data_IF_919029610863
#
_entry.id   IF_919029610863
#
_cell.length_a   1.000
_cell.length_b   1.000
_cell.length_c   1.000
_cell.angle_alpha   90.00
_cell.angle_beta   90.00
_cell.angle_gamma   90.00
#
_symmetry.space_group_name_H-M   'P 1'
#
loop_
_entity.id
_entity.type
_entity.pdbx_description
1 polymer ?
#
# COMPACT_ATOMS: atom_id res chain seq x y z
N UNK A 1 -13.38 3.14 4.16
CA UNK A 1 -12.77 2.02 4.24
C UNK A 1 -13.99 0.68 3.75
N UNK A 2 -13.44 -0.77 3.26
CA UNK A 2 -13.90 -1.78 2.66
C UNK A 2 -14.01 -2.84 3.71
N UNK A 3 -15.18 -3.57 4.08
CA UNK A 3 -15.02 -4.38 4.46
C UNK A 3 -15.23 -6.22 4.17
N UNK A 4 -14.00 -6.65 3.87
CA UNK A 4 -14.11 -7.76 3.03
C UNK A 4 -13.61 -8.89 4.74
N UNK A 5 -13.90 -8.67 5.20
CA UNK A 5 -14.47 -9.70 6.63
C UNK A 5 -13.92 -10.80 6.10
N UNK A 6 -15.29 -11.49 5.43
CA UNK A 6 -16.51 -11.96 4.86
C UNK A 6 -15.38 -13.21 4.41
N UNK A 7 -14.83 -12.72 3.41
CA UNK A 7 -13.52 -12.74 2.56
C UNK A 7 -12.19 -13.58 3.34
N UNK A 8 -12.06 -12.93 4.57
CA UNK A 8 -10.79 -13.42 5.50
C UNK A 8 -10.08 -12.21 5.09
N UNK A 9 -9.67 -11.27 4.20
CA UNK A 9 -8.95 -9.95 3.84
C UNK A 9 -9.25 -8.84 5.70
N UNK A 10 -10.10 -8.97 5.67
CA UNK A 10 -10.58 -7.66 6.91
C UNK A 10 -10.71 -6.54 6.07
N UNK A 11 -10.33 -5.48 6.98
CA UNK A 11 -10.87 -4.08 6.99
C UNK A 11 -9.60 -3.62 6.19
N UNK A 12 -10.12 -2.77 4.89
CA UNK A 12 -9.06 -2.40 3.65
C UNK A 12 -9.42 -0.94 3.10
N UNK A 13 -8.18 0.08 3.67
CA UNK A 13 -8.36 1.44 3.07
C UNK A 13 -7.93 1.36 1.83
N UNK A 14 -8.18 2.13 0.84
CA UNK A 14 -8.34 2.30 -0.75
C UNK A 14 -7.06 2.96 -1.15
N UNK A 15 -5.80 2.16 -1.77
CA UNK A 15 -4.51 2.71 -1.92
C UNK A 15 -5.07 3.68 -3.13
N UNK A 16 -4.03 5.15 -3.36
CA UNK A 16 -3.96 5.69 -4.33
C UNK A 16 -3.02 5.21 -5.08
N UNK A 17 -3.70 4.84 -6.55
CA UNK A 17 -2.89 4.48 -7.66
C UNK A 17 -2.26 5.74 -8.53
N UNK A 18 -2.33 6.96 -8.16
CA UNK A 18 -1.35 8.02 -8.92
C UNK A 18 -0.39 8.05 -8.47
N UNK A 19 0.80 7.78 -9.02
CA UNK A 19 2.65 7.65 -9.15
C UNK A 19 2.76 6.38 -8.87
N UNK A 20 1.97 5.58 -8.58
CA UNK A 20 2.53 3.63 -8.29
C UNK A 20 2.83 3.26 -9.55
N UNK A 21 2.64 3.93 -10.61
CA UNK A 21 2.95 3.18 -12.19
C UNK A 21 2.98 1.62 -11.99
N UNK A 22 1.57 1.05 -11.84
CA UNK A 22 1.62 -0.15 -11.76
C UNK A 22 2.58 -0.85 -10.58
N UNK A 23 3.31 -1.74 -11.01
CA UNK A 23 4.28 -2.77 -10.02
C UNK A 23 5.89 -1.90 -9.60
N UNK A 24 5.98 -0.98 -10.11
CA UNK A 24 6.86 -0.21 -9.56
C UNK A 24 7.26 0.10 -8.31
N UNK A 25 6.44 0.22 -7.84
CA UNK A 25 6.32 0.48 -5.47
C UNK A 25 6.60 -0.78 -5.11
N UNK A 26 6.31 -2.54 -6.46
CA UNK A 26 6.63 -3.33 -5.51
C UNK A 26 5.19 -4.04 -5.61
N UNK A 27 5.16 -5.13 -4.82
CA UNK A 27 3.15 -5.47 -4.28
C UNK A 27 2.12 -4.78 -4.59
N UNK A 28 1.27 -5.46 -5.19
CA UNK A 28 -0.17 -4.68 -4.33
C UNK A 28 -0.93 -5.03 -3.58
N UNK A 29 -1.73 -4.96 -2.71
CA UNK A 29 -2.51 -4.77 -1.74
C UNK A 29 -1.86 -4.54 -0.13
N UNK A 30 -2.20 -4.08 0.92
CA UNK A 30 -2.07 -4.16 1.79
C UNK A 30 -1.33 -5.19 2.37
N UNK A 31 -1.24 -6.66 1.86
CA UNK A 31 -0.94 -7.63 2.12
C UNK A 31 -0.05 -8.06 1.32
N UNK A 32 0.69 -7.45 0.16
CA UNK A 32 1.21 -7.41 -0.66
C UNK A 32 1.17 -8.51 -1.46
N UNK A 33 -0.15 -9.07 -1.94
CA UNK A 33 -0.65 -10.95 -1.86
C UNK A 33 -0.79 -11.10 -3.83
N UNK A 34 -0.67 -10.11 -4.05
CA UNK A 34 -0.64 -9.65 -5.92
C UNK A 34 0.69 -9.34 -6.52
N UNK A 35 1.39 -9.44 -7.49
CA UNK A 35 2.65 -9.62 -7.97
C UNK A 35 2.01 -9.27 -9.52
N UNK A 36 1.22 -8.94 -10.13
CA UNK A 36 0.82 -8.18 -10.90
C UNK A 36 -0.37 -7.55 -11.36
N UNK A 37 -0.65 -6.23 -11.94
CA UNK A 37 -1.74 -5.73 -11.74
C UNK A 37 -2.93 -6.53 -12.30
N UNK A 38 -2.74 -8.06 -13.22
CA UNK A 38 -4.05 -8.31 -13.61
C UNK A 38 -4.34 -9.62 -12.52
N UNK A 39 -4.18 -9.69 -11.43
CA UNK A 39 -4.61 -9.98 -10.07
C UNK A 39 -5.79 -9.73 -9.84
N UNK A 40 -6.03 -8.70 -10.16
CA UNK A 40 -7.70 -8.17 -10.00
C UNK A 40 -8.71 -8.61 -10.42
N UNK A 41 -8.38 -10.00 -11.62
CA UNK A 41 -9.19 -10.31 -12.26
C UNK A 41 -9.83 -11.53 -10.49
N UNK A 42 -9.36 -11.81 -9.94
CA UNK A 42 -9.28 -12.65 -8.16
C UNK A 42 -10.86 -11.23 -7.69
N UNK A 43 -10.47 -9.71 -7.68
CA UNK A 43 -11.05 -9.26 -6.94
C UNK A 43 -12.71 -9.27 -8.23
N UNK A 44 -12.13 -9.04 -9.13
CA UNK A 44 -13.11 -9.23 -10.17
C UNK A 44 -14.38 -9.87 -9.76
N UNK A 45 -13.80 -11.05 -9.89
CA UNK A 45 -14.62 -12.55 -9.85
C UNK A 45 -15.46 -12.67 -9.07
N UNK A 46 -14.67 -12.63 -7.63
CA UNK A 46 -14.82 -12.86 -6.24
C UNK A 46 -15.59 -11.92 -5.63
N UNK A 47 -14.44 -10.92 -4.96
CA UNK A 47 -14.81 -9.59 -4.17
C UNK A 47 -16.29 -9.01 -4.52
N UNK A 48 -16.34 -8.54 -6.37
CA UNK A 48 -17.21 -7.98 -6.71
C UNK A 48 -18.00 -8.28 -7.50
N UNK A 49 -17.91 -9.78 -7.52
CA UNK A 49 -19.21 -10.79 -7.87
C UNK A 49 -19.72 -10.74 -9.78
N UNK A 50 -18.65 -10.38 -9.96
CA UNK A 50 -18.41 -9.94 -11.75
C UNK A 50 -17.68 -11.10 -12.64
N UNK A 51 -17.78 -11.24 -13.99
CA UNK A 51 -17.56 -12.24 -14.60
C UNK A 51 -16.22 -12.35 -14.64
N UNK A 52 -15.20 -10.91 -14.52
CA UNK A 52 -14.01 -11.16 -14.76
C UNK A 52 -13.40 -10.66 -16.25
N UNK A 53 -12.23 -10.94 -17.04
CA UNK A 53 -12.07 -10.85 -17.98
C UNK A 53 -11.44 -12.05 -18.91
N UNK A 54 -11.15 -13.25 -17.71
CA UNK A 54 -10.15 -14.19 -18.02
C UNK A 54 -11.36 -15.38 -18.37
N UNK A 55 -11.26 -16.47 -19.45
CA UNK A 55 -11.71 -17.84 -20.05
C UNK A 55 -11.74 -18.46 -18.19
N UNK A 56 -13.16 -19.10 -18.22
CA UNK A 56 -13.15 -20.41 -16.55
C UNK A 56 -11.79 -20.87 -16.74
N UNK A 57 -11.40 -21.17 -17.75
CA UNK A 57 -9.29 -22.27 -17.84
C UNK A 57 -8.83 -21.29 -17.23
N UNK A 58 -8.49 -20.55 -18.32
CA UNK A 58 -7.69 -19.39 -17.48
C UNK A 58 -7.47 -19.17 -16.22
N UNK A 59 -8.55 -18.73 -15.81
CA UNK A 59 -9.06 -18.42 -14.42
C UNK A 59 -8.36 -19.33 -13.13
N UNK A 60 -8.99 -20.65 -13.71
CA UNK A 60 -8.99 -21.83 -12.53
C UNK A 60 -7.10 -22.16 -12.91
N UNK A 61 -6.76 -21.72 -14.35
CA UNK A 61 -5.39 -22.18 -13.82
C UNK A 61 -4.42 -20.71 -13.67
N UNK A 62 -4.72 -19.94 -13.34
CA UNK A 62 -3.92 -18.48 -12.41
C UNK A 62 -4.93 -18.18 -11.48
N UNK A 63 -5.83 -18.85 -11.14
CA UNK A 63 -6.01 -18.34 -9.38
C UNK A 63 -5.31 -17.69 -8.67
N UNK A 64 -3.62 -18.57 -8.51
CA UNK A 64 -2.99 -18.18 -7.37
C UNK A 64 -2.07 -16.64 -8.10
N UNK A 65 -2.45 -15.93 -7.43
CA UNK A 65 -2.12 -14.29 -7.15
C UNK A 65 -0.19 -14.21 -6.93
N UNK A 66 0.25 -15.12 -7.08
CA UNK A 66 1.57 -15.28 -6.52
C UNK A 66 2.41 -16.19 -6.95
N UNK A 67 1.56 -16.95 -8.11
CA UNK A 67 1.77 -18.19 -8.89
C UNK A 67 2.25 -18.33 -10.77
N UNK A 68 1.15 -18.59 -11.12
CA UNK A 68 1.34 -17.98 -13.09
C UNK A 68 0.90 -17.06 -13.40
N UNK A 69 1.72 -16.50 -14.29
CA UNK A 69 0.89 -14.89 -14.86
C UNK A 69 0.04 -15.30 -15.53
N UNK A 70 -1.15 -14.12 -15.24
CA UNK A 70 -2.40 -13.54 -16.23
C UNK A 70 -1.85 -13.03 -17.44
N UNK A 71 -0.90 -11.79 -17.57
CA UNK A 71 0.05 -11.11 -18.21
C UNK A 71 -0.08 -12.00 -19.75
N UNK A 72 -0.96 -11.21 -20.52
CA UNK A 72 -1.35 -11.95 -21.80
C UNK A 72 -2.33 -12.81 -22.06
N UNK A 73 -3.34 -13.23 -21.13
CA UNK A 73 -4.75 -14.10 -21.21
C UNK A 73 -5.48 -13.33 -21.55
N UNK A 74 -5.50 -12.14 -20.86
CA UNK A 74 -6.87 -11.23 -21.40
C UNK A 74 -5.99 -9.96 -22.14
N UNK A 75 -6.42 -9.24 -22.71
CA UNK A 75 -6.77 -7.78 -23.67
C UNK A 75 -6.81 -6.86 -22.60
N UNK A 76 -8.36 -7.01 -22.40
CA UNK A 76 -8.84 -6.50 -21.07
C UNK A 76 -8.08 -6.07 -19.67
N UNK A 77 -7.76 -7.11 -19.15
CA UNK A 77 -6.89 -7.14 -18.48
C UNK A 77 -5.36 -6.59 -18.70
N UNK A 78 -4.93 -6.50 -19.69
CA UNK A 78 -3.19 -6.39 -20.04
C UNK A 78 -3.65 -4.70 -20.06
N UNK A 79 -4.89 -3.90 -20.74
CA UNK A 79 -5.12 -3.03 -21.16
C UNK A 79 -5.09 -1.70 -19.69
N UNK A 80 -6.11 -2.74 -18.86
CA UNK A 80 -6.14 -2.11 -17.38
C UNK A 80 -4.58 -1.92 -16.65
N UNK A 81 -3.62 -3.04 -16.59
CA UNK A 81 -2.50 -3.21 -16.12
C UNK A 81 -1.69 -1.95 -16.55
N UNK A 82 -1.78 -1.56 -18.33
CA UNK A 82 -0.94 -0.81 -18.83
C UNK A 82 -1.69 0.66 -18.68
N UNK A 83 -2.77 1.20 -17.99
CA UNK A 83 -3.47 2.62 -17.63
C UNK A 83 -2.49 2.27 -16.51
N UNK A 84 -2.62 1.09 -15.54
CA UNK A 84 -2.22 1.51 -14.02
C UNK A 84 -0.64 1.95 -14.12
N UNK A 85 -0.48 1.30 -14.55
CA UNK A 85 1.47 1.87 -15.47
C UNK A 85 1.72 3.58 -15.43
N UNK A 86 0.60 3.87 -16.62
CA UNK A 86 0.43 4.85 -16.84
C UNK A 86 0.61 6.26 -16.17
N UNK A 87 0.14 5.62 -14.56
CA UNK A 87 -0.18 6.33 -13.48
C UNK A 87 1.34 7.14 -13.43
N UNK A 88 2.37 8.12 -13.14
CA UNK A 88 3.55 7.79 -13.23
C UNK A 88 4.22 8.89 -12.50
N UNK A 89 2.65 10.27 -12.28
CA UNK A 89 2.96 10.91 -11.37
C UNK A 89 2.49 11.21 -10.31
N UNK A 90 3.22 11.69 -9.39
CA UNK A 90 2.55 11.70 -7.79
C UNK A 90 2.31 13.13 -7.74
N UNK A 91 1.03 13.48 -7.01
CA UNK A 91 0.19 14.80 -6.87
C UNK A 91 1.18 15.63 -6.18
N UNK A 92 1.55 17.58 -6.68
CA UNK A 92 2.08 17.86 -5.59
C UNK A 92 1.69 17.64 -4.66
N UNK A 93 2.39 18.50 -3.54
CA UNK A 93 2.08 18.81 -2.39
C UNK A 93 1.72 20.01 -2.24
N UNK A 94 0.24 20.60 -2.28
CA UNK A 94 -0.16 21.75 -2.13
C UNK A 94 0.80 22.41 -0.28
N UNK A 95 0.77 21.80 0.40
CA UNK A 95 2.23 21.84 1.42
C UNK A 95 3.13 22.70 1.42
N UNK A 96 2.85 24.02 1.65
CA UNK A 96 4.69 25.05 1.16
C UNK A 96 4.93 25.70 2.50
N UNK A 97 6.03 24.37 3.18
CA UNK A 97 6.73 24.99 4.15
C UNK A 97 8.09 25.09 4.17
N UNK A 98 8.66 26.64 5.01
CA UNK A 98 10.07 27.09 4.28
C UNK A 98 10.84 26.22 4.47
N UNK A 99 10.94 24.94 5.87
CA UNK A 99 12.23 24.21 5.87
C UNK A 99 11.69 22.85 6.74
N UNK A 100 11.57 21.59 6.11
CA UNK A 100 11.33 20.43 6.61
C UNK A 100 13.18 19.63 6.87
N UNK A 101 14.33 20.62 6.72
CA UNK A 101 15.15 19.71 6.84
C UNK A 101 15.40 18.94 8.35
N UNK A 102 14.52 19.99 9.66
CA UNK A 102 14.04 19.47 10.93
C UNK A 102 13.58 17.93 11.16
N UNK A 103 12.70 17.69 9.85
CA UNK A 103 11.95 16.67 9.85
C UNK A 103 12.51 15.79 9.32
N UNK A 104 13.20 15.64 8.05
CA UNK A 104 13.76 14.97 7.42
C UNK A 104 15.22 14.16 8.92
N UNK A 105 16.02 15.39 9.07
CA UNK A 105 16.52 14.71 10.92
C UNK A 105 15.78 13.68 11.33
N UNK A 106 15.03 14.01 11.69
CA UNK A 106 14.01 12.97 12.47
C UNK A 106 13.54 12.08 11.65
N UNK A 107 12.77 12.14 10.85
CA UNK A 107 12.91 10.73 10.27
C UNK A 107 14.18 9.63 9.72
N UNK A 108 14.91 10.24 9.47
CA UNK A 108 16.16 9.43 9.83
C UNK A 108 16.95 9.07 10.96
N UNK A 109 16.90 10.17 11.69
CA UNK A 109 17.29 9.56 13.48
C UNK A 109 16.48 8.34 13.66
N UNK A 110 15.19 8.13 13.63
CA UNK A 110 13.87 7.20 13.63
C UNK A 110 14.06 5.78 12.73
N UNK A 111 15.35 6.03 11.94
CA UNK A 111 15.43 4.81 10.91
C UNK A 111 14.37 4.14 9.95
N UNK A 112 13.20 5.60 9.91
CA UNK A 112 12.42 5.11 8.85
C UNK A 112 12.29 4.95 7.87
N UNK A 113 13.92 5.25 7.03
CA UNK A 113 14.09 4.73 5.87
C UNK A 113 14.53 3.07 5.64
N UNK A 114 14.24 2.54 6.83
CA UNK A 114 15.13 1.31 6.90
C UNK A 114 13.75 0.31 5.93
N UNK A 115 12.37 0.94 6.44
CA UNK A 115 11.25 0.82 5.42
C UNK A 115 11.18 0.92 4.10
N UNK A 116 10.98 2.79 4.36
CA UNK A 116 10.39 3.69 3.49
C UNK A 116 11.46 4.41 2.65
N UNK A 117 12.15 4.08 2.23
CA UNK A 117 13.45 4.01 1.19
C UNK A 117 13.81 4.16 0.22
N UNK A 118 14.43 4.63 -0.55
CA UNK A 118 14.70 4.90 -1.95
C UNK A 118 13.77 6.13 -2.80
N UNK A 119 13.82 5.81 -4.06
CA UNK A 119 13.24 7.35 -4.94
C UNK A 119 11.17 6.43 -4.76
N UNK A 120 11.05 5.79 -4.69
CA UNK A 120 9.38 5.02 -4.41
C UNK A 120 9.82 5.50 -2.90
N UNK A 121 10.45 5.32 -1.67
CA UNK A 121 9.75 5.53 -0.21
C UNK A 121 9.16 4.08 0.07
N UNK A 122 9.32 3.37 -0.56
CA UNK A 122 9.26 1.88 0.39
C UNK A 122 9.96 0.78 -0.17
N UNK A 123 10.14 -0.22 0.67
CA UNK A 123 11.54 -0.43 0.25
C UNK A 123 10.68 -2.13 -0.22
N UNK A 124 9.26 -2.52 -0.51
CA UNK A 124 8.36 -3.26 -1.15
C UNK A 124 9.03 -3.27 -2.59
N UNK A 125 9.63 -4.58 -2.93
CA UNK A 125 9.77 -5.15 -4.29
C UNK A 125 8.66 -6.45 -5.28
N UNK A 126 8.96 -6.42 -6.15
CA UNK A 126 8.21 -7.60 -6.71
C UNK A 126 8.84 -8.91 -6.46
N UNK A 127 10.36 -9.31 -6.39
CA UNK A 127 10.98 -10.14 -5.18
C UNK A 127 11.15 -10.39 -3.94
N UNK A 128 10.51 -9.35 -3.41
CA UNK A 128 10.30 -9.23 -1.55
C UNK A 128 9.13 -9.34 -1.48
N UNK A 129 9.02 -10.28 -0.26
CA UNK A 129 7.73 -10.54 0.60
C UNK A 129 7.72 -10.46 1.65
N UNK A 130 8.49 -9.41 2.36
CA UNK A 130 9.10 -8.86 3.28
C UNK A 130 7.62 -7.95 3.86
N UNK A 131 7.01 -8.53 5.04
CA UNK A 131 5.58 -8.00 5.96
C UNK A 131 6.12 -7.50 6.86
N UNK A 132 5.78 -6.04 7.73
CA UNK A 132 6.11 -5.89 8.61
C UNK A 132 5.23 -5.50 9.55
N UNK A 133 4.97 -6.23 10.93
CA UNK A 133 4.18 -5.57 11.84
C UNK A 133 4.97 -4.79 12.35
N UNK A 134 4.01 -3.26 12.33
CA UNK A 134 4.25 -1.96 12.92
C UNK A 134 3.34 -1.74 14.40
N UNK A 135 2.86 -2.65 14.77
CA UNK A 135 1.71 -2.99 15.77
C UNK A 135 -0.06 -2.36 15.53
N UNK A 136 0.02 -2.49 14.01
CA UNK A 136 -1.56 -1.47 13.87
C UNK A 136 -2.40 -2.84 13.45
N UNK A 137 -1.94 -4.19 13.24
CA UNK A 137 -2.71 -5.17 13.42
C UNK A 137 -3.89 -5.64 13.80
N UNK A 138 -4.94 -5.93 13.97
CA UNK A 138 -6.23 -5.79 14.74
C UNK A 138 -6.49 -7.44 14.16
N UNK A 139 -7.65 -7.99 14.94
CA UNK A 139 -8.44 -9.01 14.75
C UNK A 139 -9.33 -8.95 13.67
N UNK A 140 -9.50 -7.62 13.42
CA UNK A 140 -10.16 -7.43 12.08
C UNK A 140 -9.42 -6.73 10.37
N UNK A 141 -8.11 -6.59 11.16
CA UNK A 141 -7.43 -7.19 9.85
C UNK A 141 -7.64 -8.24 9.05
N UNK A 142 -7.65 -9.26 9.75
CA UNK A 142 -7.89 -10.85 8.87
C UNK A 142 -6.69 -11.30 8.56
N UNK A 143 -6.49 -12.03 7.08
CA UNK A 143 -5.98 -13.16 7.35
C UNK A 143 -4.65 -12.73 5.56
N UNK A 144 -3.90 -13.53 4.94
CA UNK A 144 -3.65 -12.99 3.89
C UNK A 144 -3.35 -14.58 3.18
N UNK A 145 -4.01 -13.87 2.12
CA UNK A 145 -4.04 -15.78 1.26
C UNK A 145 -4.83 -17.15 2.11
N UNK A 146 -5.82 -16.31 3.17
CA UNK A 146 -6.18 -17.68 4.10
C UNK A 146 -5.12 -17.86 5.29
N UNK A 147 -3.62 -17.40 5.13
CA UNK A 147 -3.13 -17.66 6.30
C UNK A 147 -2.85 -16.60 7.23
N UNK A 148 -2.22 -16.94 8.76
CA UNK A 148 -2.38 -15.78 9.61
C UNK A 148 -1.45 -14.42 9.14
N UNK A 149 -2.15 -13.38 9.42
CA UNK A 149 -1.42 -12.40 8.69
C UNK A 149 -0.42 -11.64 10.06
N UNK A 150 0.79 -11.78 9.24
CA UNK A 150 1.88 -11.36 10.07
C UNK A 150 2.60 -10.04 10.36
N UNK A 151 2.29 -9.42 8.99
CA UNK A 151 2.45 -8.19 8.84
C UNK A 151 1.95 -7.34 7.65
N UNK A 152 2.16 -6.26 7.77
CA UNK A 152 1.79 -5.69 5.92
C UNK A 152 2.98 -5.39 5.11
N UNK A 153 2.56 -5.05 3.36
CA UNK A 153 3.69 -4.42 3.08
C UNK A 153 3.74 -3.30 3.17
N UNK A 154 5.24 -2.29 2.68
CA UNK A 154 5.06 -0.95 3.43
C UNK A 154 4.68 -0.23 2.18
N UNK A 155 3.93 0.22 2.77
CA UNK A 155 3.60 1.89 1.84
C UNK A 155 4.16 2.98 1.31
N UNK A 156 4.17 3.38 0.06
CA UNK A 156 5.03 4.46 -0.37
C UNK A 156 4.45 5.68 0.59
N UNK A 157 5.64 6.43 1.14
CA UNK A 157 4.89 7.42 1.31
C UNK A 157 4.96 8.74 0.64
N UNK A 158 5.35 8.21 -0.96
CA UNK A 158 5.16 9.55 -2.00
C UNK A 158 3.44 9.95 -1.85
N UNK A 159 3.37 11.54 -2.22
CA UNK A 159 2.16 11.89 -2.22
C UNK A 159 1.39 11.46 -1.03
N UNK A 160 1.76 11.33 0.21
CA UNK A 160 0.76 10.77 1.52
C UNK A 160 -0.20 11.82 2.26
N UNK A 161 0.25 13.35 2.06
CA UNK A 161 -0.36 14.06 1.95
C UNK A 161 -1.95 14.38 1.55
N UNK A 162 -2.36 13.02 0.82
CA UNK A 162 -3.63 13.47 0.08
C UNK A 162 -4.30 11.80 0.24
N UNK A 163 -3.83 11.07 0.90
CA UNK A 163 -4.21 9.78 1.28
C UNK A 163 -4.92 9.24 2.26
N UNK A 164 -5.25 10.55 3.27
CA UNK A 164 -6.35 10.42 4.55
C UNK A 164 -7.53 9.35 3.98
N UNK A 165 -8.34 8.61 5.13
CA UNK A 165 -7.30 8.51 6.45
C UNK A 165 -6.25 7.46 5.92
N UNK A 166 -5.59 7.46 7.03
CA UNK A 166 -4.28 6.83 6.88
C UNK A 166 -4.35 4.86 7.32
N UNK A 167 -3.51 4.57 7.58
CA UNK A 167 -2.76 3.14 7.99
C UNK A 167 -4.38 1.77 6.98
N UNK A 168 -3.65 0.65 7.27
CA UNK A 168 -4.17 -0.46 5.93
C UNK A 168 -5.56 -0.72 6.41
N UNK A 169 -6.68 0.12 7.92
CA UNK A 169 -7.31 -0.30 7.79
C UNK A 169 -8.43 1.16 8.17
N UNK A 170 -7.97 2.12 7.41
CA UNK A 170 -8.45 3.61 7.40
C UNK A 170 -8.29 4.59 9.02
N UNK A 171 -7.69 3.62 9.91
CA UNK A 171 -8.07 3.82 11.46
C UNK A 171 -7.67 5.14 11.96
N UNK A 172 -7.07 5.69 11.09
CA UNK A 172 -5.98 7.31 11.63
C UNK A 172 -6.39 8.13 10.83
N UNK A 173 -7.27 9.38 11.25
CA UNK A 173 -8.00 10.29 10.24
C UNK A 173 -6.50 11.45 9.82
N UNK A 174 -5.52 11.20 10.97
CA UNK A 174 -4.53 11.94 10.54
C UNK A 174 -3.21 11.77 11.00
N UNK A 175 -2.11 11.79 10.09
CA UNK A 175 -0.15 11.30 10.07
C UNK A 175 -0.47 11.65 12.38
N UNK A 176 -0.66 12.60 12.88
CA UNK A 176 -0.44 12.78 13.79
C UNK A 176 -1.01 11.15 14.71
N UNK A 177 -2.35 11.00 14.56
CA UNK A 177 -2.74 9.40 14.75
C UNK A 177 -1.76 7.80 14.51
N UNK A 178 -1.31 8.23 13.13
CA UNK A 178 -0.69 6.99 12.66
C UNK A 178 0.48 7.41 13.38
N UNK A 179 1.44 7.98 14.15
CA UNK A 179 2.22 7.77 15.18
C UNK A 179 2.17 7.58 16.94
N UNK A 180 0.58 7.62 16.80
CA UNK A 180 -0.47 7.17 18.09
C UNK A 180 0.13 5.07 18.37
N UNK A 181 -0.09 4.87 16.89
CA UNK A 181 -0.29 3.25 16.40
C UNK A 181 0.71 3.00 16.03
N UNK A 182 1.34 3.35 15.45
CA UNK A 182 2.65 3.00 14.44
C UNK A 182 3.94 2.83 15.60
N UNK A 183 3.94 1.73 15.86
CA UNK A 183 4.84 1.22 16.81
C UNK A 183 6.59 1.30 15.60
N UNK A 184 7.67 2.47 16.63
CA UNK A 184 8.47 2.64 16.19
C UNK A 184 9.10 4.11 15.64
N UNK A 185 8.36 4.61 16.09
CA UNK A 185 8.50 6.15 16.73
C UNK A 185 8.34 6.13 18.20
N UNK A 186 9.87 5.91 18.90
CA UNK A 186 9.89 6.75 19.96
C UNK A 186 9.14 7.85 20.45
N UNK A 187 8.92 8.34 21.88
CA UNK A 187 7.91 9.27 21.78
C UNK A 187 8.69 11.06 21.59
N UNK A 188 8.16 11.13 20.71
CA UNK A 188 8.14 12.38 19.70
C UNK A 188 7.67 13.69 20.92
N UNK A 189 8.35 14.40 21.21
CA UNK A 189 7.32 15.89 21.43
C UNK A 189 6.82 16.54 20.30
N UNK A 190 5.82 17.68 20.69
CA UNK A 190 4.80 17.77 20.24
C UNK A 190 5.42 18.80 18.77
N UNK A 191 6.54 19.36 19.01
CA UNK A 191 7.53 20.24 17.87
C UNK A 191 8.10 18.82 16.76
N UNK A 192 8.79 18.04 17.43
CA UNK A 192 9.26 17.06 16.96
C UNK A 192 8.41 16.12 15.87
N UNK A 193 6.75 16.26 16.54
CA UNK A 193 5.81 15.37 15.79
C UNK A 193 5.45 16.37 14.84
N UNK A 194 5.55 17.74 14.95
CA UNK A 194 5.18 18.35 13.74
C UNK A 194 6.19 18.63 12.53
N UNK A 195 7.29 18.96 12.75
CA UNK A 195 8.09 18.54 11.99
C UNK A 195 8.26 17.87 11.19
N UNK A 196 8.30 16.17 11.62
CA UNK A 196 8.11 15.14 10.47
C UNK A 196 7.06 15.11 10.30
N UNK A 197 5.69 15.35 10.64
CA UNK A 197 4.87 15.31 10.11
C UNK A 197 4.72 16.58 8.77
N UNK A 198 5.33 17.53 8.51
CA UNK A 198 5.44 18.59 7.79
C UNK A 198 6.50 18.50 6.89
N UNK A 199 7.37 17.30 6.54
CA UNK A 199 8.73 16.75 6.30
C UNK A 199 7.79 15.19 5.41
N UNK A 200 6.81 14.83 6.16
CA UNK A 200 6.31 13.84 5.51
C UNK A 200 5.38 14.18 4.16
N UNK A 201 4.62 15.43 4.69
CA UNK A 201 3.39 16.01 3.45
C UNK A 201 4.21 16.96 2.49
N UNK A 202 5.53 17.05 2.52
CA UNK A 202 6.51 17.05 1.28
C UNK A 202 6.72 15.85 0.30
N UNK A 203 6.25 14.76 0.59
CA UNK A 203 6.75 13.22 -0.02
C UNK A 203 5.29 13.44 -1.07
#
# INVERSE_FOLDING_TARGET
VWDFTDRGEGLRNTTDLRGRSGMKHGRVHWTGNFDEIQDFENDMRGGFGGRGFLTNEDWQATQDTLGTAKTGLSRELDALATYVESLTSTPESPWQTADTNEGEKIFRRLNCQSCHSGSAMSNSTLQNNHLFDVGTIKPSSGLRRGQKLTGLDTPTLKGIWSSAPYLHDGSAATLGEVFKQHKGAEPLSSKQLTQLIDYLKQL
#
